data_IF_913133920575
#
_entry.id   IF_913133920575
#
_cell.length_a   1.000
_cell.length_b   1.000
_cell.length_c   1.000
_cell.angle_alpha   90.00
_cell.angle_beta   90.00
_cell.angle_gamma   90.00
#
_symmetry.space_group_name_H-M   'P 1'
#
loop_
_entity.id
_entity.type
_entity.pdbx_description
1 polymer ?
#
# COMPACT_ATOMS: atom_id res chain seq x y z
N UNK A 1 17.81 -4.85 19.73
CA UNK A 1 16.45 -4.64 19.03
C UNK A 1 16.41 -3.89 18.14
N UNK A 2 16.40 -3.84 16.73
CA UNK A 2 16.04 -2.48 15.60
C UNK A 2 14.77 -1.88 16.15
N UNK A 3 14.62 -0.68 16.00
CA UNK A 3 13.71 0.54 16.10
C UNK A 3 12.76 0.17 14.58
N UNK A 4 11.82 0.46 14.16
CA UNK A 4 11.19 0.86 13.26
C UNK A 4 10.11 2.36 13.45
N UNK A 5 10.03 3.05 12.81
CA UNK A 5 9.00 3.94 12.81
C UNK A 5 8.69 3.36 10.82
N UNK A 6 6.83 3.74 11.26
CA UNK A 6 5.82 2.89 10.11
C UNK A 6 5.20 4.38 10.09
N UNK A 7 5.42 5.43 9.27
CA UNK A 7 4.00 6.20 8.92
C UNK A 7 2.95 5.66 8.20
N UNK A 8 1.33 5.67 8.27
CA UNK A 8 0.14 5.24 7.66
C UNK A 8 0.17 3.85 8.21
N UNK A 9 0.70 3.17 9.22
CA UNK A 9 0.57 2.16 9.69
C UNK A 9 -0.89 1.14 9.94
N UNK A 10 -2.02 2.48 10.36
CA UNK A 10 -3.71 2.01 9.99
C UNK A 10 -3.75 1.34 8.35
N UNK A 11 -2.76 1.95 7.79
CA UNK A 11 -3.06 1.23 5.92
C UNK A 11 -3.14 -0.32 5.87
N UNK A 12 -3.33 -0.45 4.36
CA UNK A 12 -3.44 -1.44 4.38
C UNK A 12 -1.97 -2.45 4.07
N UNK A 13 -0.63 -1.57 4.00
CA UNK A 13 0.54 -2.39 4.01
C UNK A 13 1.37 -1.69 5.00
N UNK A 14 0.91 -0.46 6.03
CA UNK A 14 1.44 -0.30 7.31
C UNK A 14 1.02 -1.43 8.30
N UNK A 15 -0.38 -1.93 7.85
CA UNK A 15 -0.84 -2.70 8.75
C UNK A 15 -0.04 -4.28 8.47
N UNK A 16 0.18 -4.61 7.58
CA UNK A 16 0.82 -6.05 6.93
C UNK A 16 2.40 -5.90 7.65
N UNK A 17 3.15 -4.72 7.26
CA UNK A 17 4.45 -4.33 7.81
C UNK A 17 4.94 -4.12 8.82
N UNK A 18 3.62 -3.99 10.02
CA UNK A 18 3.90 -4.02 11.70
C UNK A 18 3.93 -5.33 11.84
N UNK A 19 3.07 -6.07 11.33
CA UNK A 19 3.13 -7.33 11.91
C UNK A 19 4.33 -8.14 11.09
N UNK A 20 4.86 -8.07 10.34
CA UNK A 20 5.78 -8.77 9.15
C UNK A 20 7.31 -8.08 10.14
N UNK A 21 7.47 -7.08 10.80
CA UNK A 21 8.52 -6.50 11.88
C UNK A 21 8.71 -6.88 13.32
N UNK A 22 7.22 -7.27 14.06
CA UNK A 22 7.40 -7.73 14.95
C UNK A 22 7.55 -9.16 14.96
N UNK A 23 6.95 -9.86 13.89
CA UNK A 23 7.58 -11.27 13.70
C UNK A 23 9.09 -11.32 13.54
N UNK A 24 10.24 -10.14 13.07
CA UNK A 24 11.27 -10.17 13.16
C UNK A 24 12.02 -9.87 14.52
N UNK A 25 11.16 -9.44 15.24
CA UNK A 25 11.29 -9.22 16.78
C UNK A 25 11.71 -7.40 16.97
N UNK A 26 11.60 -6.96 15.65
CA UNK A 26 11.67 -5.11 16.20
C UNK A 26 10.58 -4.94 17.06
N UNK A 27 11.10 -3.49 17.70
CA UNK A 27 10.54 -2.84 18.32
C UNK A 27 9.60 -1.75 17.26
N UNK A 28 7.86 -1.88 17.10
CA UNK A 28 7.47 -0.98 16.04
C UNK A 28 6.86 0.36 16.69
N UNK A 29 7.18 1.44 16.02
CA UNK A 29 6.10 2.50 16.39
C UNK A 29 5.58 3.10 15.36
N UNK A 30 4.33 3.42 15.27
CA UNK A 30 3.12 3.74 14.35
C UNK A 30 2.96 5.18 14.33
N UNK A 31 3.16 5.85 13.27
CA UNK A 31 2.90 7.69 13.37
C UNK A 31 0.77 7.42 13.00
N UNK A 32 0.22 7.40 13.59
CA UNK A 32 -1.43 8.19 13.51
C UNK A 32 -1.79 9.08 13.33
N UNK A 33 -2.98 9.19 12.56
CA UNK A 33 -3.40 10.54 12.69
C UNK A 33 -4.51 10.82 13.84
N UNK A 34 -4.72 11.85 14.64
CA UNK A 34 -5.73 12.06 15.87
C UNK A 34 -6.82 12.40 14.70
N UNK A 35 -7.94 11.72 14.96
CA UNK A 35 -9.39 11.57 14.51
C UNK A 35 -10.51 11.67 15.49
N UNK A 36 -11.65 11.78 15.20
CA UNK A 36 -12.75 11.41 16.27
C UNK A 36 -13.07 10.11 16.51
N UNK A 37 -12.90 9.38 15.34
CA UNK A 37 -13.00 7.88 15.46
C UNK A 37 -11.66 7.65 15.06
N UNK A 38 -11.08 6.28 16.15
CA UNK A 38 -10.00 5.48 15.46
C UNK A 38 -9.99 4.38 13.78
N UNK A 39 -9.09 4.96 13.44
CA UNK A 39 -8.98 3.82 12.17
C UNK A 39 -7.74 3.06 12.22
N UNK A 40 -8.07 2.19 13.18
CA UNK A 40 -7.38 1.09 14.14
C UNK A 40 -7.88 -0.02 13.66
N UNK A 41 -8.91 -0.38 13.05
CA UNK A 41 -9.46 -1.92 12.88
C UNK A 41 -8.45 -2.78 12.08
N UNK A 42 -7.66 -2.24 11.16
CA UNK A 42 -6.47 -3.32 10.57
C UNK A 42 -5.33 -3.63 11.49
N UNK A 43 -5.28 -3.15 12.61
CA UNK A 43 -3.80 -3.32 13.58
C UNK A 43 -4.68 -4.10 14.81
N UNK A 44 -5.99 -3.67 15.61
CA UNK A 44 -6.65 -3.80 16.27
C UNK A 44 -6.14 -5.50 16.90
N UNK A 45 -6.00 -6.62 16.40
CA UNK A 45 -5.39 -7.65 16.88
C UNK A 45 -3.89 -7.69 16.90
N UNK A 46 -3.28 -6.40 16.80
CA UNK A 46 -1.98 -6.66 16.81
C UNK A 46 -1.89 -5.32 18.22
N UNK A 47 -3.10 -4.74 18.49
CA UNK A 47 -3.28 -3.55 19.26
C UNK A 47 -4.45 -3.21 19.58
N UNK A 48 -4.84 -3.67 21.30
CA UNK A 48 -5.98 -3.67 21.86
C UNK A 48 -6.44 -2.04 21.83
N UNK A 49 -7.50 -1.84 21.61
CA UNK A 49 -7.66 -0.13 21.80
C UNK A 49 -7.43 0.56 23.03
N UNK A 50 -7.47 -0.36 23.88
CA UNK A 50 -7.13 0.16 25.59
C UNK A 50 -6.51 1.39 26.07
N UNK A 51 -5.16 0.87 24.75
CA UNK A 51 -3.27 0.92 24.51
C UNK A 51 -3.07 2.26 24.15
N UNK A 52 -3.88 3.22 23.40
CA UNK A 52 -3.49 3.95 22.50
C UNK A 52 -3.19 5.42 23.45
N UNK A 53 -3.05 5.34 24.82
CA UNK A 53 -2.59 6.34 25.66
C UNK A 53 -1.58 6.73 25.46
N UNK A 54 -0.51 6.92 24.46
CA UNK A 54 1.00 7.57 25.02
C UNK A 54 2.09 7.35 25.35
N UNK A 55 2.05 6.47 25.91
CA UNK A 55 3.06 5.60 26.76
C UNK A 55 3.22 4.07 26.91
N UNK A 56 1.78 3.38 27.17
CA UNK A 56 1.80 1.69 27.39
C UNK A 56 2.20 0.64 26.25
N UNK A 57 3.18 0.11 26.67
CA UNK A 57 3.77 -0.56 25.44
C UNK A 57 2.50 -1.62 25.63
N UNK A 58 2.08 -2.84 25.00
CA UNK A 58 1.25 -3.55 24.50
C UNK A 58 1.89 -5.11 24.84
N UNK A 59 2.92 -5.09 25.62
CA UNK A 59 3.83 -6.19 25.55
C UNK A 59 4.04 -6.85 24.20
N UNK A 60 3.42 -7.03 23.24
CA UNK A 60 3.66 -6.99 21.74
C UNK A 60 4.76 -6.42 21.23
N UNK A 61 5.40 -5.27 21.87
CA UNK A 61 6.17 -4.35 21.23
C UNK A 61 6.04 -3.49 19.98
N UNK A 62 4.72 -3.04 20.19
CA UNK A 62 3.84 -2.06 19.07
C UNK A 62 3.64 -0.52 20.16
N UNK A 63 4.28 0.33 19.40
CA UNK A 63 3.77 1.69 20.02
C UNK A 63 2.92 2.48 18.75
N UNK A 64 2.26 3.31 19.54
CA UNK A 64 1.37 4.60 18.47
C UNK A 64 1.44 5.86 19.02
N UNK A 65 2.01 6.32 18.28
CA UNK A 65 1.96 7.71 18.20
C UNK A 65 1.02 9.16 17.44
N UNK A 66 0.65 9.87 18.35
CA UNK A 66 0.14 10.74 17.53
C UNK A 66 0.62 12.00 16.42
N UNK A 67 0.62 12.08 15.37
CA UNK A 67 1.10 13.01 14.75
C UNK A 67 0.52 12.86 13.08
N UNK A 68 0.49 13.86 12.59
CA UNK A 68 0.46 14.13 10.92
C UNK A 68 1.56 14.76 10.21
N UNK A 69 2.13 14.10 9.28
CA UNK A 69 2.76 14.56 8.09
C UNK A 69 2.44 16.23 7.70
N UNK A 70 1.67 16.57 8.06
CA UNK A 70 1.89 18.23 8.24
C UNK A 70 2.20 19.03 8.90
N UNK A 71 2.31 18.39 10.15
CA UNK A 71 3.04 19.41 11.02
C UNK A 71 4.63 18.31 11.56
N UNK A 72 5.51 19.72 11.16
CA UNK A 72 7.13 19.70 11.25
C UNK A 72 7.45 19.47 12.77
N UNK A 73 6.85 19.78 13.74
CA UNK A 73 6.97 19.61 15.34
C UNK A 73 6.98 18.59 15.89
N UNK A 74 5.35 17.82 15.49
CA UNK A 74 5.31 16.37 16.18
C UNK A 74 6.41 15.46 15.57
N UNK A 75 6.36 15.31 14.08
CA UNK A 75 7.44 14.37 13.03
C UNK A 75 8.63 15.06 13.71
N UNK A 76 9.27 16.09 13.99
CA UNK A 76 10.60 16.08 14.41
C UNK A 76 10.88 15.30 15.93
N UNK A 77 9.37 15.54 16.96
CA UNK A 77 9.13 15.47 18.31
C UNK A 77 9.79 13.74 18.64
N UNK A 78 8.54 13.20 17.57
CA UNK A 78 8.37 11.73 16.98
C UNK A 78 9.83 10.77 17.21
N UNK A 79 10.57 11.60 16.26
CA UNK A 79 11.76 11.02 15.68
C UNK A 79 12.92 11.25 16.79
N UNK A 80 12.95 12.13 17.38
CA UNK A 80 13.65 12.34 18.20
C UNK A 80 13.77 11.67 19.59
N UNK A 81 12.24 11.65 19.72
CA UNK A 81 11.94 10.36 20.78
C UNK A 81 12.71 9.16 20.84
N UNK A 82 11.76 8.55 19.52
CA UNK A 82 11.92 6.79 18.86
C UNK A 82 13.65 6.88 18.45
N UNK A 83 14.01 7.67 17.99
CA UNK A 83 15.63 7.25 17.30
C UNK A 83 15.36 6.01 16.60
N UNK A 84 14.37 6.08 15.55
CA UNK A 84 14.61 4.65 14.61
C UNK A 84 15.61 4.36 13.92
N UNK A 85 15.71 2.73 14.04
CA UNK A 85 17.05 2.33 12.99
C UNK A 85 16.47 2.24 11.38
N UNK A 86 15.54 2.29 11.07
CA UNK A 86 14.38 2.11 10.15
C UNK A 86 13.50 2.95 10.00
N UNK A 87 12.98 3.82 9.02
CA UNK A 87 11.48 4.69 8.55
C UNK A 87 11.04 4.01 7.18
N UNK A 88 10.02 3.68 7.93
CA UNK A 88 9.22 3.53 6.26
C UNK A 88 8.02 4.50 6.10
N UNK A 89 8.01 5.28 5.22
CA UNK A 89 7.47 6.50 4.79
C UNK A 89 6.23 5.95 4.10
N UNK A 90 4.53 5.50 4.39
CA UNK A 90 3.99 4.48 3.35
C UNK A 90 2.63 5.51 4.00
N UNK A 91 2.96 6.69 4.38
CA UNK A 91 1.53 7.71 4.57
C UNK A 91 1.22 8.74 3.45
N UNK A 92 0.09 8.71 2.81
CA UNK A 92 -0.26 9.56 1.77
C UNK A 92 -1.38 9.89 1.64
N UNK A 93 -1.84 10.74 0.90
CA UNK A 93 -3.27 10.87 0.50
C UNK A 93 -3.54 10.26 -0.32
N UNK A 94 -3.82 8.53 -0.66
CA UNK A 94 -3.31 7.95 -1.66
C UNK A 94 -4.61 7.13 -2.61
N UNK A 95 -5.44 8.46 -1.88
CA UNK A 95 -6.67 7.89 -3.37
C UNK A 95 -6.58 8.55 -4.86
N UNK A 96 -6.33 8.34 -5.66
CA UNK A 96 -6.00 9.21 -7.50
C UNK A 96 -6.88 9.86 -7.51
N UNK A 97 -8.58 9.63 -7.51
CA UNK A 97 -9.59 10.33 -7.78
C UNK A 97 -9.89 11.74 -6.87
N UNK A 98 -9.78 11.34 -5.74
CA UNK A 98 -9.76 12.17 -4.91
C UNK A 98 -8.63 13.62 -4.63
N UNK A 99 -7.65 13.55 -5.12
CA UNK A 99 -6.11 13.67 -5.39
C UNK A 99 -6.64 15.46 -6.13
N UNK A 100 -7.58 14.92 -7.20
CA UNK A 100 -8.43 16.11 -7.64
C UNK A 100 -9.06 16.89 -7.38
N UNK A 101 -9.77 16.70 -6.22
CA UNK A 101 -10.63 17.18 -5.74
C UNK A 101 -9.66 17.95 -4.51
N UNK A 102 -9.03 18.00 -3.71
CA UNK A 102 -8.04 17.99 -2.92
C UNK A 102 -6.51 18.05 -3.51
N UNK A 103 -5.66 18.81 -4.34
CA UNK A 103 -4.84 18.55 -4.63
C UNK A 103 -3.64 19.13 -3.67
N UNK A 104 -3.90 20.59 -3.19
CA UNK A 104 -3.13 21.35 -2.36
C UNK A 104 -2.63 20.01 -1.14
N UNK A 105 -3.75 19.48 -0.59
CA UNK A 105 -3.39 19.17 0.91
C UNK A 105 -2.90 17.52 0.48
N UNK A 106 -3.18 17.27 -1.15
CA UNK A 106 -2.20 15.72 -1.73
C UNK A 106 -0.73 16.33 -1.32
N UNK A 107 -0.34 17.67 -1.81
CA UNK A 107 0.75 17.45 -2.46
C UNK A 107 1.63 18.22 -0.83
N UNK A 108 0.57 18.73 0.02
CA UNK A 108 1.23 19.17 1.36
C UNK A 108 1.64 17.63 2.25
N UNK A 109 0.44 16.66 2.10
CA UNK A 109 0.76 16.06 3.29
C UNK A 109 1.69 14.46 2.21
N UNK A 110 1.49 13.99 1.13
CA UNK A 110 2.39 13.21 0.16
C UNK A 110 3.87 14.33 0.00
N UNK A 111 3.67 14.71 -0.60
CA UNK A 111 5.00 15.80 -1.21
C UNK A 111 5.81 16.03 -0.18
N UNK A 112 5.17 17.56 0.90
CA UNK A 112 5.89 18.27 1.58
C UNK A 112 6.08 17.41 2.97
N UNK A 113 5.33 15.96 2.79
CA UNK A 113 5.05 15.48 4.67
C UNK A 113 6.70 14.56 4.20
N UNK A 114 6.78 13.99 3.33
CA UNK A 114 7.83 13.33 2.77
C UNK A 114 9.47 13.97 3.24
N UNK A 115 9.22 15.57 2.85
CA UNK A 115 10.45 15.95 3.27
C UNK A 115 10.74 16.26 4.58
N UNK A 116 9.09 16.68 5.48
CA UNK A 116 9.70 16.93 6.74
C UNK A 116 9.88 15.12 7.56
N UNK A 117 9.81 14.79 7.16
CA UNK A 117 10.17 13.09 7.92
C UNK A 117 11.70 12.70 7.23
N UNK A 118 12.11 13.06 6.15
CA UNK A 118 13.16 13.15 5.37
C UNK A 118 14.40 13.87 6.11
N UNK A 119 13.60 14.96 6.53
CA UNK A 119 14.47 16.03 7.48
C UNK A 119 14.37 16.29 8.88
N UNK A 120 13.57 15.49 9.59
CA UNK A 120 13.53 15.02 10.74
C UNK A 120 14.77 13.48 10.92
N UNK A 121 14.63 12.71 9.82
CA UNK A 121 15.15 11.40 10.35
C UNK A 121 16.71 11.46 10.36
N UNK A 122 17.17 12.79 9.34
CA UNK A 122 18.61 12.89 8.72
C UNK A 122 19.27 14.26 10.06
N UNK A 123 18.54 14.62 11.03
CA UNK A 123 19.24 15.27 11.86
C UNK A 123 19.02 14.31 12.98
N UNK A 124 17.50 13.61 13.23
CA UNK A 124 17.44 12.55 14.38
C UNK A 124 18.71 11.29 14.87
N UNK A 125 18.68 10.91 13.13
CA UNK A 125 19.70 9.67 13.43
C UNK A 125 20.62 9.16 12.01
N UNK A 126 21.90 10.15 11.68
CA UNK A 126 22.23 9.99 10.58
C UNK A 126 22.39 8.78 9.88
N UNK A 127 22.23 7.78 11.05
CA UNK A 127 22.62 6.40 10.40
C UNK A 127 20.92 5.86 9.99
N UNK A 128 19.93 6.61 10.24
CA UNK A 128 18.69 5.36 9.67
C UNK A 128 18.26 5.24 8.00
N UNK A 129 18.15 3.62 8.08
CA UNK A 129 17.15 3.81 6.56
C UNK A 129 15.69 4.36 6.51
N UNK A 130 16.33 4.83 5.53
CA UNK A 130 14.77 5.60 5.07
C UNK A 130 14.40 4.69 3.41
N UNK A 131 12.99 4.21 3.92
CA UNK A 131 11.94 3.87 2.60
C UNK A 131 11.07 4.82 2.41
N UNK A 132 11.06 5.00 1.40
CA UNK A 132 9.74 5.92 0.75
C UNK A 132 8.82 5.20 -0.52
N UNK A 133 7.59 4.81 -0.09
CA UNK A 133 6.76 4.41 -0.76
C UNK A 133 6.57 5.10 -2.44
N UNK A 134 7.16 4.71 -3.04
CA UNK A 134 6.71 5.44 -4.51
C UNK A 134 5.64 4.58 -5.26
N UNK A 135 5.44 5.00 -6.37
CA UNK A 135 3.92 4.57 -7.08
C UNK A 135 4.25 4.48 -8.54
N UNK A 136 3.86 3.24 -9.18
CA UNK A 136 3.53 3.50 -10.82
C UNK A 136 2.64 4.38 -10.95
N UNK A 137 1.85 4.92 -10.47
CA UNK A 137 1.16 6.10 -10.98
C UNK A 137 2.36 7.36 -11.52
N UNK A 138 3.28 7.63 -10.88
CA UNK A 138 4.18 8.25 -11.60
C UNK A 138 4.99 8.27 -12.70
N UNK A 139 5.05 7.19 -12.89
CA UNK A 139 4.96 7.04 -14.88
C UNK A 139 4.02 7.46 -15.79
N UNK A 140 2.71 7.23 -15.58
CA UNK A 140 1.53 7.96 -16.23
C UNK A 140 1.48 7.81 -17.54
N UNK A 141 1.79 8.64 -18.12
CA UNK A 141 1.55 8.29 -19.61
C UNK A 141 2.79 8.10 -19.95
N UNK A 142 3.58 7.38 -19.54
CA UNK A 142 5.19 6.57 -20.11
C UNK A 142 4.56 4.90 -20.43
N UNK A 143 5.52 5.24 -21.60
CA UNK A 143 5.14 3.38 -22.52
C UNK A 143 5.63 2.44 -21.52
N UNK A 144 4.90 1.56 -21.87
CA UNK A 144 4.92 0.44 -20.62
C UNK A 144 5.98 -0.94 -21.70
N UNK A 145 6.65 -2.21 -21.04
CA UNK A 145 7.06 -1.74 -19.16
C UNK A 145 7.55 -0.90 -18.83
N UNK A 146 7.63 -0.62 -17.65
CA UNK A 146 7.93 0.68 -16.78
C UNK A 146 9.19 -0.36 -15.69
N UNK A 147 10.57 0.47 -16.17
CA UNK A 147 11.25 0.49 -14.55
C UNK A 147 12.07 1.51 -14.25
N UNK A 148 12.77 1.20 -13.48
CA UNK A 148 13.60 2.60 -12.81
C UNK A 148 14.33 3.54 -13.38
N UNK A 149 14.45 3.30 -14.99
CA UNK A 149 15.14 4.27 -15.93
C UNK A 149 14.07 4.86 -17.18
N UNK A 150 12.52 4.14 -16.75
CA UNK A 150 11.83 4.94 -17.70
C UNK A 150 11.13 6.47 -16.68
N UNK A 151 11.54 7.58 -17.93
CA UNK A 151 10.88 8.60 -17.01
C UNK A 151 9.37 8.71 -16.36
N UNK A 152 9.27 9.67 -15.86
CA UNK A 152 8.32 9.63 -15.58
C UNK A 152 7.33 10.51 -15.84
N UNK A 153 6.18 10.79 -16.41
CA UNK A 153 4.91 11.43 -16.78
C UNK A 153 3.63 11.20 -15.83
N UNK A 154 3.46 12.04 -15.01
CA UNK A 154 2.95 11.76 -13.90
C UNK A 154 0.78 12.55 -14.50
N UNK A 155 0.14 12.01 -14.44
CA UNK A 155 -1.38 11.74 -14.98
C UNK A 155 -2.41 12.57 -13.55
N UNK A 156 -1.84 12.86 -12.73
CA UNK A 156 -2.86 13.41 -11.48
C UNK A 156 -1.87 13.79 -10.07
N UNK A 157 -2.57 14.58 -9.49
CA UNK A 157 -1.81 15.56 -8.26
C UNK A 157 -1.41 14.29 -7.61
N UNK A 158 -1.51 13.20 -7.28
CA UNK A 158 -0.92 12.11 -6.32
C UNK A 158 0.03 12.14 -6.98
N UNK A 159 -0.43 11.71 -8.38
CA UNK A 159 1.50 11.10 -8.99
C UNK A 159 2.29 12.35 -8.72
N UNK A 160 1.75 13.53 -8.82
CA UNK A 160 2.69 14.92 -9.10
C UNK A 160 3.55 14.76 -7.70
N UNK A 161 2.54 14.52 -6.60
CA UNK A 161 3.35 14.64 -5.27
C UNK A 161 3.81 13.30 -5.26
N UNK A 162 3.87 12.32 -5.74
CA UNK A 162 4.79 10.66 -5.62
C UNK A 162 6.32 11.22 -6.32
N UNK A 163 6.19 12.24 -7.42
CA UNK A 163 7.32 12.55 -8.17
C UNK A 163 8.17 13.63 -6.95
N UNK A 164 7.62 14.36 -7.11
CA UNK A 164 8.61 15.27 -6.19
C UNK A 164 9.15 14.12 -4.42
N UNK A 165 8.23 13.50 -3.94
CA UNK A 165 9.06 12.87 -2.93
C UNK A 165 9.84 11.65 -3.18
N UNK A 166 9.97 10.93 -4.60
CA UNK A 166 11.05 10.42 -5.18
C UNK A 166 11.83 10.82 -5.25
N UNK A 167 11.99 12.45 -5.85
CA UNK A 167 13.20 13.08 -5.91
C UNK A 167 14.24 13.24 -5.13
N UNK A 168 12.50 13.50 -4.10
CA UNK A 168 13.35 14.10 -2.33
C UNK A 168 14.53 13.16 -1.75
N UNK A 169 13.79 11.89 -1.74
CA UNK A 169 14.51 10.77 -1.05
C UNK A 169 15.67 10.56 -2.14
N UNK A 170 15.90 10.15 -3.24
CA UNK A 170 16.97 10.49 -4.29
C UNK A 170 18.22 11.64 -3.60
N UNK A 171 17.48 13.02 -3.69
CA UNK A 171 18.30 13.86 -2.98
C UNK A 171 18.87 13.87 -2.14
N UNK A 172 18.20 13.45 -0.97
CA UNK A 172 18.37 13.40 0.55
C UNK A 172 19.76 12.27 0.53
N UNK A 173 19.82 10.99 -0.51
CA UNK A 173 20.82 9.82 -0.63
C UNK A 173 21.91 10.64 -1.41
N UNK A 174 21.85 11.42 -2.13
CA UNK A 174 23.22 11.90 -2.98
C UNK A 174 23.67 13.40 -2.31
N UNK A 175 22.98 13.61 -1.81
CA UNK A 175 23.09 15.11 -1.20
C UNK A 175 23.81 15.07 0.09
N UNK A 176 23.21 14.21 0.82
CA UNK A 176 23.55 14.17 2.58
C UNK A 176 24.14 12.50 2.63
N UNK A 177 24.28 11.75 1.63
CA UNK A 177 24.55 10.60 1.76
C UNK A 177 23.72 9.50 3.03
N UNK A 178 22.36 9.88 3.02
CA UNK A 178 21.42 9.04 3.61
C UNK A 178 21.19 7.74 2.83
N UNK A 179 21.23 6.48 3.84
CA UNK A 179 20.04 5.39 3.06
C UNK A 179 19.29 5.54 3.08
N UNK A 180 18.54 6.02 1.60
CA UNK A 180 17.36 6.44 1.32
C UNK A 180 17.11 5.71 0.19
N UNK A 181 15.95 4.80 -0.12
CA UNK A 181 15.67 4.11 -0.91
C UNK A 181 14.01 4.55 -1.56
N UNK A 182 14.03 4.12 -2.47
CA UNK A 182 12.70 4.29 -3.39
C UNK A 182 12.05 2.98 -3.36
N UNK A 183 10.51 2.49 -3.21
CA UNK A 183 10.28 1.29 -3.54
C UNK A 183 9.17 2.04 -4.87
N UNK A 184 9.04 1.52 -5.88
CA UNK A 184 8.10 2.12 -6.90
C UNK A 184 7.57 1.29 -7.14
N UNK A 185 6.03 0.62 -5.99
CA UNK A 185 5.04 -0.05 -6.10
C UNK A 185 3.97 -0.19 -7.42
N UNK A 186 4.24 -0.96 -8.48
CA UNK A 186 3.24 -1.34 -8.24
C UNK A 186 1.60 -1.38 -7.81
N UNK A 187 0.26 -1.46 -8.39
CA UNK A 187 -1.03 -1.88 -7.35
C UNK A 187 -0.98 -3.02 -7.20
N UNK A 188 -1.24 -3.23 -5.65
CA UNK A 188 -0.98 -4.37 -4.75
C UNK A 188 -2.15 -4.38 -3.91
N UNK A 189 -2.65 -5.88 -3.70
CA UNK A 189 -4.06 -6.11 -3.40
C UNK A 189 -4.13 -6.58 -2.00
N UNK A 190 -5.13 -7.09 -0.91
CA UNK A 190 -5.82 -7.86 -0.43
C UNK A 190 -6.89 -7.55 0.31
N UNK A 191 -7.10 -8.49 1.24
CA UNK A 191 -8.44 -8.17 2.31
C UNK A 191 -8.10 -7.11 2.52
N UNK A 192 -6.86 -5.93 3.13
CA UNK A 192 -7.25 -5.30 4.06
C UNK A 192 -6.63 -3.97 3.20
N UNK A 193 -7.05 -4.02 1.73
CA UNK A 193 -7.09 -2.45 0.66
C UNK A 193 -8.39 -2.13 0.97
N UNK A 194 -8.34 -0.48 0.85
CA UNK A 194 -9.29 0.11 0.75
C UNK A 194 -10.12 0.31 0.07
N UNK A 195 -11.62 0.06 0.88
CA UNK A 195 -12.92 -0.23 0.32
C UNK A 195 -13.69 0.33 -1.12
N UNK A 196 -12.89 1.81 -0.98
CA UNK A 196 -13.12 2.88 -2.60
C UNK A 196 -12.48 2.34 -3.40
N UNK A 197 -11.26 1.59 -3.57
CA UNK A 197 -10.36 1.24 -4.31
C UNK A 197 -10.86 0.10 -5.04
N UNK A 198 -10.79 0.30 -6.65
CA UNK A 198 -11.64 -0.56 -8.05
C UNK A 198 -11.60 -2.28 -7.06
N UNK A 199 -10.72 -2.67 -7.09
CA UNK A 199 -10.36 -4.05 -6.70
C UNK A 199 -11.59 -4.57 -5.77
N UNK A 200 -11.29 -4.12 -4.76
CA UNK A 200 -11.76 -4.42 -3.39
C UNK A 200 -13.60 -3.68 -3.27
N UNK A 201 -13.63 -2.53 -4.47
CA UNK A 201 -14.94 -2.32 -4.90
C UNK A 201 -15.87 -3.60 -5.23
N UNK A 202 -15.22 -4.21 -6.51
CA UNK A 202 -15.52 -5.54 -6.86
C UNK A 202 -16.11 -6.54 -6.06
N UNK A 203 -14.76 -7.05 -5.42
CA UNK A 203 -15.12 -7.71 -4.46
C UNK A 203 -15.92 -8.14 -3.46
N UNK A 204 -16.15 -6.38 -2.89
CA UNK A 204 -17.10 -6.22 -1.71
C UNK A 204 -18.98 -6.53 -2.60
N UNK A 205 -18.25 -6.00 -3.53
CA UNK A 205 -19.71 -5.65 -4.28
C UNK A 205 -20.32 -6.76 -4.66
N UNK A 206 -20.05 -7.68 -4.97
CA UNK A 206 -20.35 -9.63 -4.93
C UNK A 206 -20.46 -9.76 -3.98
N UNK A 207 -19.96 -10.00 -2.63
CA UNK A 207 -20.16 -10.14 -1.08
C UNK A 207 -21.81 -9.37 -1.10
N UNK A 208 -21.95 -8.49 -1.12
CA UNK A 208 -22.97 -7.78 -1.14
C UNK A 208 -24.04 -8.19 -2.09
N UNK A 209 -23.70 -8.23 -3.07
CA UNK A 209 -25.15 -8.90 -4.14
C UNK A 209 -25.28 -10.36 -3.65
N UNK A 210 -24.39 -11.55 -3.44
CA UNK A 210 -24.80 -12.71 -2.36
C UNK A 210 -25.65 -12.51 -1.29
N UNK A 211 -24.81 -11.61 -0.21
CA UNK A 211 -25.87 -11.63 0.62
C UNK A 211 -26.98 -10.76 0.31
N UNK A 212 -27.31 -10.55 -0.54
CA UNK A 212 -28.82 -9.69 -1.21
C UNK A 212 -29.11 -8.57 -0.38
N UNK A 213 -27.67 -7.58 -0.05
CA UNK A 213 -27.85 -6.36 0.28
C UNK A 213 -27.70 -5.48 -0.94
N UNK A 214 -27.27 -5.37 -1.95
CA UNK A 214 -27.28 -5.01 -3.11
C UNK A 214 -27.41 -5.68 -4.24
N UNK A 215 -28.26 -5.11 -5.01
CA UNK A 215 -28.66 -5.56 -6.57
C UNK A 215 -27.48 -5.62 -7.63
N UNK A 216 -26.49 -4.26 -7.67
CA UNK A 216 -25.48 -3.69 -8.87
C UNK A 216 -24.46 -2.85 -8.46
N UNK A 217 -23.89 -3.23 -9.00
CA UNK A 217 -22.47 -2.50 -8.55
C UNK A 217 -22.05 -1.42 -10.04
N UNK A 218 -22.15 -0.56 -9.33
CA UNK A 218 -21.85 0.78 -10.57
C UNK A 218 -19.77 1.18 -10.61
N UNK A 219 -19.41 1.01 -11.31
CA UNK A 219 -17.88 0.80 -12.08
C UNK A 219 -18.17 1.98 -13.09
N UNK A 220 -16.35 2.52 -13.02
CA UNK A 220 -15.79 3.53 -13.88
C UNK A 220 -15.59 2.84 -15.09
N UNK A 221 -14.27 2.87 -15.51
CA UNK A 221 -13.51 2.76 -16.61
C UNK A 221 -13.01 1.53 -16.48
N UNK A 222 -13.53 0.58 -17.43
CA UNK A 222 -13.01 -1.22 -17.45
C UNK A 222 -12.00 -1.34 -17.99
N UNK A 223 -11.36 -0.56 -18.86
CA UNK A 223 -10.40 -0.63 -20.18
C UNK A 223 -9.02 -0.48 -19.66
N UNK A 224 -9.05 0.52 -18.38
CA UNK A 224 -7.39 0.72 -17.82
C UNK A 224 -6.77 -0.25 -17.20
N UNK A 225 -5.84 -0.26 -17.60
CA UNK A 225 -4.87 -2.12 -17.59
C UNK A 225 -3.87 -1.53 -16.47
N UNK A 226 -3.69 -2.60 -15.34
CA UNK A 226 -3.01 -2.75 -14.11
C UNK A 226 -2.26 -3.38 -13.84
N UNK A 227 -1.22 -3.95 -13.50
CA UNK A 227 -0.17 -4.82 -13.00
C UNK A 227 -0.50 -5.13 -11.52
N UNK A 228 -1.44 -6.35 -11.06
CA UNK A 228 -1.80 -5.98 -9.82
C UNK A 228 -1.20 -7.40 -8.60
N UNK A 229 -0.40 -7.43 -7.98
CA UNK A 229 0.33 -7.72 -7.05
C UNK A 229 -0.64 -8.26 -5.59
N UNK A 230 -0.17 -8.94 -4.75
CA UNK A 230 -0.32 -9.08 -3.50
C UNK A 230 0.41 -8.67 -2.08
N UNK A 231 -0.48 -7.66 -1.71
CA UNK A 231 0.01 -6.58 -1.01
C UNK A 231 1.22 -7.10 0.33
N UNK A 232 0.93 -8.55 1.00
CA UNK A 232 2.46 -8.74 1.64
C UNK A 232 3.21 -9.39 1.42
N UNK A 233 3.41 -9.74 -0.10
CA UNK A 233 4.97 -10.20 -0.90
C UNK A 233 5.31 -8.76 -1.20
N UNK A 234 4.72 -7.58 -1.25
CA UNK A 234 5.18 -6.30 -1.79
C UNK A 234 5.74 -5.68 -0.10
N UNK A 235 5.32 -5.73 1.22
CA UNK A 235 5.37 -5.87 2.47
C UNK A 235 6.93 -6.09 2.45
N UNK A 236 6.87 -7.44 2.21
CA UNK A 236 8.56 -8.22 2.43
C UNK A 236 9.26 -7.49 2.11
N UNK A 237 9.22 -7.60 0.13
CA UNK A 237 10.21 -6.52 -0.17
C UNK A 237 10.18 -5.38 0.28
N UNK A 238 9.61 -4.55 0.76
CA UNK A 238 9.99 -3.11 1.41
C UNK A 238 10.95 -3.11 2.27
N UNK A 239 10.61 -4.29 2.94
CA UNK A 239 11.62 -4.77 4.40
C UNK A 239 13.45 -5.15 3.34
N UNK A 240 13.16 -6.24 2.67
CA UNK A 240 14.29 -6.32 1.77
C UNK A 240 15.15 -5.07 1.30
N UNK A 241 14.18 -4.34 0.77
CA UNK A 241 15.00 -3.19 -0.15
C UNK A 241 15.83 -2.47 1.54
N UNK A 242 15.83 -2.11 2.54
CA UNK A 242 16.16 -1.41 3.43
C UNK A 242 17.59 -2.37 3.97
N UNK A 243 17.19 -3.84 3.79
CA UNK A 243 18.51 -4.25 4.75
C UNK A 243 19.72 -4.59 3.36
N UNK A 244 19.71 -4.23 1.86
CA UNK A 244 20.76 -4.18 1.44
C UNK A 244 22.17 -3.20 1.66
N UNK A 245 23.37 -3.70 1.28
CA UNK A 245 24.20 -2.93 1.85
C UNK A 245 24.26 -0.99 1.60
N UNK A 246 23.97 -1.08 0.09
CA UNK A 246 23.48 0.09 -0.46
C UNK A 246 22.50 0.33 -1.02
N UNK A 247 21.99 1.73 -0.95
CA UNK A 247 20.49 2.38 -1.33
C UNK A 247 20.27 2.47 -2.38
N UNK A 248 19.37 1.92 -2.79
CA UNK A 248 18.92 2.02 -4.61
C UNK A 248 17.31 2.07 -4.72
N UNK A 249 16.79 2.19 -5.51
CA UNK A 249 15.66 2.66 -6.02
C UNK A 249 14.98 0.87 -6.62
N UNK A 250 14.00 0.68 -6.55
CA UNK A 250 13.42 -0.96 -7.48
C UNK A 250 11.60 -0.42 -7.44
N UNK A 251 11.52 -0.95 -8.76
CA UNK A 251 10.32 -1.17 -9.48
C UNK A 251 9.64 -2.42 -8.86
N UNK A 252 8.85 -2.71 -8.30
CA UNK A 252 8.21 -4.04 -8.04
C UNK A 252 6.35 -3.82 -8.32
N UNK A 253 6.73 -5.22 -9.29
CA UNK A 253 5.11 -5.25 -9.49
C UNK A 253 5.26 -7.31 -10.02
N UNK A 254 4.52 -7.49 -10.27
CA UNK A 254 4.31 -8.73 -11.09
C UNK A 254 5.11 -9.31 -12.13
N UNK A 255 5.02 -7.94 -13.14
CA UNK A 255 4.92 -7.99 -14.96
C UNK A 255 3.70 -8.67 -15.56
N UNK A 256 3.00 -8.86 -15.26
CA UNK A 256 1.42 -8.70 -15.87
C UNK A 256 0.61 -7.76 -15.69
N UNK A 257 -0.67 -7.53 -17.07
CA UNK A 257 -1.26 -6.25 -16.83
C UNK A 257 -2.82 -6.95 -17.04
N UNK A 258 -3.44 -6.88 -16.22
CA UNK A 258 -4.96 -6.84 -16.89
C UNK A 258 -6.11 -5.63 -16.39
N UNK A 259 -6.89 -5.72 -17.35
CA UNK A 259 -8.14 -5.01 -17.34
C UNK A 259 -9.22 -4.71 -16.15
N UNK A 260 -9.76 -3.61 -15.78
CA UNK A 260 -10.48 -3.64 -14.84
C UNK A 260 -11.64 -4.87 -15.14
N UNK A 261 -12.29 -4.89 -16.64
CA UNK A 261 -13.04 -5.33 -17.12
C UNK A 261 -12.74 -6.97 -16.66
N UNK A 262 -11.15 -7.63 -16.69
CA UNK A 262 -10.80 -9.01 -16.70
C UNK A 262 -10.73 -9.08 -15.35
N UNK A 263 -10.69 -8.63 -14.48
CA UNK A 263 -10.99 -8.30 -13.06
C UNK A 263 -12.31 -8.49 -12.83
N UNK A 264 -13.18 -7.93 -13.16
CA UNK A 264 -14.69 -8.03 -13.44
C UNK A 264 -15.41 -9.37 -13.43
N UNK A 265 -14.65 -9.97 -14.59
CA UNK A 265 -15.36 -11.20 -15.66
C UNK A 265 -14.90 -12.24 -14.42
N UNK A 266 -13.69 -12.46 -14.04
CA UNK A 266 -12.76 -13.25 -13.23
C UNK A 266 -13.43 -13.35 -11.37
N UNK A 267 -13.92 -12.68 -11.03
CA UNK A 267 -14.55 -12.35 -9.90
C UNK A 267 -15.55 -12.51 -9.47
N UNK A 268 -16.60 -12.14 -10.47
CA UNK A 268 -18.19 -12.61 -10.89
C UNK A 268 -18.24 -14.14 -11.34
N UNK A 269 -17.14 -14.47 -12.42
CA UNK A 269 -17.33 -16.10 -12.55
C UNK A 269 -16.71 -17.26 -11.39
N UNK A 270 -16.06 -16.58 -10.85
CA UNK A 270 -15.29 -17.62 -9.57
C UNK A 270 -16.45 -17.14 -8.30
N UNK A 271 -17.43 -16.57 -8.54
CA UNK A 271 -18.87 -16.24 -7.74
C UNK A 271 -20.04 -17.10 -7.84
N UNK A 272 -19.71 -17.44 -9.07
CA UNK A 272 -20.88 -17.76 -9.86
C UNK A 272 -22.05 -17.30 -10.23
N UNK A 273 -22.02 -15.90 -10.48
CA UNK A 273 -22.84 -14.49 -10.78
C UNK A 273 -23.09 -14.30 -12.27
N UNK A 274 -23.74 -13.72 -12.93
CA UNK A 274 -23.83 -13.29 -14.24
C UNK A 274 -23.22 -11.60 -13.79
N UNK A 275 -22.20 -11.07 -14.33
CA UNK A 275 -21.73 -9.99 -14.32
C UNK A 275 -23.04 -9.17 -14.96
N UNK A 276 -23.76 -9.48 -16.26
CA UNK A 276 -24.51 -8.80 -17.13
C UNK A 276 -25.55 -7.79 -16.49
N UNK A 277 -26.21 -8.69 -15.75
CA UNK A 277 -27.50 -8.94 -14.59
C UNK A 277 -26.89 -7.87 -13.03
N UNK A 278 -25.82 -7.64 -13.31
CA UNK A 278 -25.41 -7.06 -11.81
C UNK A 278 -24.19 -5.77 -11.95
N UNK A 279 -23.71 -5.62 -12.89
CA UNK A 279 -23.01 -4.43 -13.58
C UNK A 279 -23.15 -3.38 -14.20
N UNK A 280 -23.27 -1.88 -14.02
CA UNK A 280 -23.35 -0.89 -15.05
C UNK A 280 -22.15 0.14 -14.47
N UNK A 281 -22.11 0.86 -15.70
CA UNK A 281 -20.80 2.02 -15.85
C UNK A 281 -21.82 3.23 -15.33
N UNK A 282 -20.95 4.15 -14.70
CA UNK A 282 -21.29 5.31 -14.25
C UNK A 282 -20.25 6.49 -13.93
N UNK A 283 -20.28 7.05 -15.03
CA UNK A 283 -19.69 8.48 -15.41
C UNK A 283 -19.08 9.31 -13.89
N UNK A 284 -19.46 9.34 -13.04
CA UNK A 284 -18.95 9.74 -11.41
C UNK A 284 -17.78 9.31 -11.05
N UNK A 285 -17.27 7.55 -11.68
CA UNK A 285 -16.03 6.90 -11.30
C UNK A 285 -14.50 7.55 -12.30
N UNK A 286 -15.23 7.88 -13.07
CA UNK A 286 -14.20 8.43 -13.92
C UNK A 286 -13.04 9.71 -13.63
N UNK A 287 -11.95 9.98 -14.17
CA UNK A 287 -11.01 10.56 -13.86
C UNK A 287 -10.80 11.47 -15.16
N UNK A 288 -10.65 12.99 -14.64
CA UNK A 288 -10.29 13.94 -15.21
C UNK A 288 -9.33 13.47 -16.44
N UNK A 289 -8.07 12.83 -15.91
CA UNK A 289 -7.01 12.16 -16.69
C UNK A 289 -6.89 10.81 -16.35
N UNK A 290 -6.46 10.05 -17.42
CA UNK A 290 -6.57 8.31 -17.19
C UNK A 290 -5.26 7.66 -17.53
N UNK A 291 -4.64 7.38 -17.03
CA UNK A 291 -3.63 5.96 -17.21
C UNK A 291 -4.10 4.97 -17.71
N UNK A 292 -3.62 4.52 -19.26
CA UNK A 292 -4.49 3.45 -19.34
C UNK A 292 -3.69 2.06 -19.09
N UNK A 293 -2.28 2.41 -19.43
CA UNK A 293 -1.27 1.03 -19.15
C UNK A 293 0.00 0.64 -17.90
N UNK A 294 -0.26 0.37 -17.12
CA UNK A 294 0.68 0.63 -16.10
C UNK A 294 1.02 -1.42 -16.33
N UNK A 295 2.40 -1.54 -16.08
CA UNK A 295 2.98 -3.14 -16.47
C UNK A 295 4.32 -2.26 -16.02
N UNK A 296 5.03 -3.52 -15.03
CA UNK A 296 6.44 -3.60 -14.42
C UNK A 296 7.30 -3.74 -15.05
N UNK A 297 8.26 -3.84 -15.38
CA UNK A 297 9.53 -5.13 -15.63
C UNK A 297 10.12 -4.86 -14.12
N UNK A 298 9.92 -5.96 -13.31
CA UNK A 298 10.47 -6.37 -11.69
C UNK A 298 12.10 -6.47 -11.77
N UNK A 299 12.83 -6.92 -13.51
CA UNK A 299 14.10 -7.80 -13.47
C UNK A 299 14.90 -7.37 -12.37
N UNK A 300 14.99 -5.95 -11.86
CA UNK A 300 16.54 -5.09 -11.12
C UNK A 300 15.90 -5.76 -9.62
N UNK A 301 14.74 -5.95 -8.94
CA UNK A 301 14.20 -6.99 -8.03
C UNK A 301 14.60 -7.97 -7.98
N UNK A 302 14.20 -8.76 -9.19
CA UNK A 302 14.21 -9.86 -9.19
C UNK A 302 16.21 -10.33 -9.39
N UNK A 303 16.75 -9.70 -9.46
CA UNK A 303 18.45 -9.61 -9.87
C UNK A 303 19.00 -9.86 -8.40
N UNK A 304 18.72 -8.59 -8.19
CA UNK A 304 19.66 -7.72 -7.01
C UNK A 304 18.64 -8.22 -5.36
N UNK A 305 17.54 -8.10 -5.48
CA UNK A 305 17.10 -8.77 -3.99
C UNK A 305 16.01 -10.25 -4.14
N UNK A 306 16.84 -11.10 -5.19
CA UNK A 306 15.69 -12.25 -4.94
C UNK A 306 14.23 -12.28 -4.91
N UNK A 307 13.45 -10.92 -5.32
CA UNK A 307 12.11 -10.97 -4.81
C UNK A 307 11.56 -11.03 -6.26
N UNK A 308 10.45 -12.22 -6.46
CA UNK A 308 9.69 -12.55 -7.42
C UNK A 308 8.03 -12.56 -6.60
N UNK A 309 7.18 -11.82 -7.30
CA UNK A 309 5.84 -12.03 -6.79
C UNK A 309 5.19 -13.07 -6.91
N UNK A 310 4.67 -14.44 -5.86
CA UNK A 310 4.80 -15.72 -6.12
C UNK A 310 2.82 -15.51 -7.06
N UNK A 311 2.12 -14.26 -5.86
CA UNK A 311 0.40 -14.70 -6.30
C UNK A 311 0.46 -13.95 -7.47
N UNK A 312 -0.36 -14.67 -8.92
CA UNK A 312 -1.10 -14.14 -10.11
C UNK A 312 -2.04 -13.67 -9.97
N UNK A 313 -2.50 -12.99 -11.08
CA UNK A 313 -3.82 -12.39 -10.81
C UNK A 313 -4.72 -13.12 -10.51
N UNK A 314 -5.61 -14.76 -11.22
CA UNK A 314 -6.18 -14.97 -11.11
C UNK A 314 -6.26 -15.70 -9.72
N UNK A 315 -5.25 -15.71 -8.66
CA UNK A 315 -5.12 -16.42 -7.32
C UNK A 315 -5.68 -15.16 -6.90
N UNK A 316 -5.19 -14.03 -6.63
CA UNK A 316 -5.35 -12.52 -6.06
C UNK A 316 -6.72 -12.56 -5.93
N UNK A 317 -7.45 -12.57 -7.22
CA UNK A 317 -9.08 -12.64 -7.28
C UNK A 317 -9.87 -13.35 -6.31
N UNK A 318 -9.56 -14.44 -6.31
CA UNK A 318 -9.81 -15.72 -5.34
C UNK A 318 -9.20 -15.54 -3.90
N UNK A 319 -8.41 -14.88 -3.77
CA UNK A 319 -8.25 -14.45 -2.23
C UNK A 319 -9.40 -13.44 -1.83
N UNK A 320 -9.44 -12.56 -2.55
CA UNK A 320 -10.35 -11.18 -2.12
C UNK A 320 -11.70 -11.41 -1.87
N UNK A 321 -11.94 -12.35 -3.79
CA UNK A 321 -13.40 -12.43 -3.20
C UNK A 321 -13.96 -13.25 -1.85
N UNK A 322 -12.77 -14.95 -1.81
CA UNK A 322 -13.25 -15.61 -0.53
C UNK A 322 -13.02 -14.35 1.49
N UNK A 323 -12.03 -13.92 1.23
CA UNK A 323 -12.16 -12.96 2.00
C UNK A 323 -13.06 -12.17 2.49
N UNK A 324 -13.86 -11.24 1.35
CA UNK A 324 -14.99 -10.42 0.97
C UNK A 324 -16.20 -11.10 1.38
N UNK A 325 -16.59 -12.17 1.13
CA UNK A 325 -17.44 -13.46 1.53
C UNK A 325 -17.92 -13.60 2.75
N UNK A 326 -16.39 -13.68 3.50
CA UNK A 326 -16.50 -14.35 4.55
C UNK A 326 -17.19 -12.81 5.41
N UNK A 327 -16.55 -11.69 5.43
CA UNK A 327 -16.62 -10.32 5.72
C UNK A 327 -17.93 -9.77 6.00
N UNK A 328 -18.73 -10.48 5.18
CA UNK A 328 -20.20 -10.51 4.96
C UNK A 328 -20.93 -11.62 5.48
N UNK A 329 -20.65 -12.48 6.45
CA UNK A 329 -21.14 -13.88 7.42
C UNK A 329 -21.40 -14.69 5.84
N UNK A 330 -20.87 -14.89 4.55
CA UNK A 330 -20.95 -15.94 3.60
C UNK A 330 -20.27 -16.80 4.08
N UNK A 331 -20.50 -18.19 3.50
CA UNK A 331 -19.52 -19.30 3.40
C UNK A 331 -18.67 -18.65 2.19
N UNK A 332 -17.01 -19.21 2.35
CA UNK A 332 -16.38 -18.60 0.86
C UNK A 332 -16.32 -19.94 0.47
N UNK A 333 -15.82 -19.36 -0.99
CA UNK A 333 -15.73 -20.80 -2.32
C UNK A 333 -14.70 -21.75 -1.74
N UNK A 334 -13.52 -20.66 -0.82
CA UNK A 334 -12.18 -21.61 -0.13
C UNK A 334 -10.94 -21.66 -0.96
N UNK A 335 -11.05 -21.49 -2.64
CA UNK A 335 -9.55 -21.51 -2.99
C UNK A 335 -8.90 -20.70 -3.37
N UNK A 336 -9.33 -19.44 -2.42
CA UNK A 336 -8.33 -18.43 -1.93
C UNK A 336 -7.91 -18.74 -0.87
N UNK A 337 -8.30 -19.14 0.00
CA UNK A 337 -7.96 -19.74 1.52
C UNK A 337 -6.77 -20.80 0.66
N UNK A 338 -6.94 -21.67 0.13
CA UNK A 338 -6.25 -22.74 -0.09
C UNK A 338 -4.66 -22.47 -0.89
N UNK A 339 -4.93 -21.62 -1.89
CA UNK A 339 -4.01 -20.90 -2.28
C UNK A 339 -2.80 -20.07 -1.15
N UNK A 340 -3.73 -19.27 -0.38
CA UNK A 340 -2.82 -18.44 0.78
C UNK A 340 -2.21 -19.76 1.07
N UNK A 341 -2.63 -20.64 2.11
CA UNK A 341 -1.96 -21.73 2.54
C UNK A 341 -1.01 -22.50 1.82
N UNK A 342 -0.88 -22.71 0.89
CA UNK A 342 0.09 -23.41 -0.04
C UNK A 342 1.58 -22.64 -0.54
N UNK A 343 0.84 -21.81 -1.09
CA UNK A 343 2.49 -20.36 -1.18
C UNK A 343 3.09 -19.90 0.32
N UNK A 344 2.17 -19.42 1.32
CA UNK A 344 2.82 -18.75 2.46
C UNK A 344 2.90 -19.92 3.49
N UNK A 345 2.63 -21.26 3.91
CA UNK A 345 2.44 -21.73 4.81
C UNK A 345 2.02 -21.26 6.32
N UNK A 346 3.11 -21.19 6.78
CA UNK A 346 2.55 -20.43 8.23
C UNK A 346 3.20 -19.05 7.93
N UNK A 347 2.48 -18.03 7.73
CA UNK A 347 1.53 -16.78 7.34
C UNK A 347 2.10 -16.03 8.35
N UNK A 348 3.26 -14.85 8.41
CA UNK A 348 3.26 -14.11 9.00
C UNK A 348 1.99 -13.13 10.26
N UNK A 349 1.54 -13.06 9.10
CA UNK A 349 0.22 -12.37 9.51
C UNK A 349 -1.17 -12.72 10.13
N UNK A 350 -2.05 -12.23 10.30
CA UNK A 350 -3.12 -12.43 11.08
C UNK A 350 -4.26 -11.66 10.75
N UNK A 351 -5.31 -12.38 10.95
CA UNK A 351 -6.80 -11.59 10.83
C UNK A 351 -7.40 -11.35 9.12
N UNK A 352 -7.11 -11.98 8.34
CA UNK A 352 -7.79 -11.72 7.00
C UNK A 352 -8.90 -12.86 6.70
#
# INVERSE_FOLDING_TARGET
MKKALITGITGQDGSYLAELLLSKGYEVHGLVRRSSSLNTSRIAHIFPEAEIAGTASSGSGLFLHYGDLSDSEQVSTIMDRVRPDEVYNLAAQSHVRVSFDTPEYTGNITGLGTTRLLEASRRSNPGVRFYQASSSEMFGGSHPPQNEETPFYPRSPYACAKVYSYWMTRNYREGYGMFACNGILFNHESPRRGETFVTRKITRGIAKILAGKEKVLALGNLEAKRDWGYSPEYVECMWMILQQEKPDDFVIGTGETHSVQEFVDAAFRYADLDRDEHVTIDQKYFRPTEVDVLVADPRKAERKLGWKARVRFGDLVKIMVDADMRAFGLEPIGEGDRIVEKRFGEKWWRGD
#
